data_IF_200182543217
#
_entry.id   IF_200182543217
#
_cell.length_a   1.000
_cell.length_b   1.000
_cell.length_c   1.000
_cell.angle_alpha   90.00
_cell.angle_beta   90.00
_cell.angle_gamma   90.00
#
_symmetry.space_group_name_H-M   'P 1'
#
loop_
_entity.id
_entity.type
_entity.pdbx_description
1 polymer ?
#
# COMPACT_ATOMS: atom_id res chain seq x y z
N UNK A 1 -10.44 -18.56 -11.73
CA UNK A 1 -10.40 -19.78 -10.75
C UNK A 1 -9.07 -20.47 -9.51
N UNK A 2 -8.16 -19.57 -9.62
CA UNK A 2 -7.08 -20.11 -8.97
C UNK A 2 -6.84 -19.08 -7.62
N UNK A 3 -7.12 -17.87 -8.22
CA UNK A 3 -7.21 -16.49 -7.33
C UNK A 3 -8.36 -16.47 -6.28
N UNK A 4 -9.72 -16.69 -6.72
CA UNK A 4 -10.65 -17.27 -5.78
C UNK A 4 -10.43 -18.35 -4.79
N UNK A 5 -9.85 -19.55 -5.24
CA UNK A 5 -9.86 -20.97 -4.04
C UNK A 5 -8.68 -20.24 -3.10
N UNK A 6 -7.68 -19.58 -3.57
CA UNK A 6 -6.83 -18.93 -2.70
C UNK A 6 -7.38 -18.26 -1.87
N UNK A 7 -8.26 -16.82 -2.15
CA UNK A 7 -9.08 -15.94 -1.43
C UNK A 7 -9.74 -16.91 -0.17
N UNK A 8 -10.59 -17.82 -1.15
CA UNK A 8 -11.65 -18.63 0.33
C UNK A 8 -10.53 -19.57 1.25
N UNK A 9 -9.60 -20.04 0.73
CA UNK A 9 -8.64 -20.33 1.75
C UNK A 9 -8.25 -19.94 2.75
N UNK A 10 -7.86 -18.57 2.11
CA UNK A 10 -6.91 -17.63 3.37
C UNK A 10 -8.58 -17.45 4.22
N UNK A 11 -9.58 -16.62 3.70
CA UNK A 11 -10.48 -16.75 4.38
C UNK A 11 -11.00 -18.01 5.52
N UNK A 12 -10.94 -18.67 5.03
CA UNK A 12 -11.14 -19.98 6.38
C UNK A 12 -9.52 -19.98 7.28
N UNK A 13 -8.47 -20.20 6.56
CA UNK A 13 -7.45 -20.32 7.59
C UNK A 13 -7.76 -18.95 8.55
N UNK A 14 -7.95 -17.77 8.22
CA UNK A 14 -8.04 -16.70 9.03
C UNK A 14 -9.65 -16.95 9.90
N UNK A 15 -10.23 -17.38 9.76
CA UNK A 15 -11.69 -17.95 10.25
C UNK A 15 -11.28 -18.82 11.38
N UNK A 16 -10.58 -20.37 11.12
CA UNK A 16 -10.36 -21.13 11.91
C UNK A 16 -9.13 -21.13 13.21
N UNK A 17 -7.99 -20.66 11.85
CA UNK A 17 -6.26 -20.88 12.55
C UNK A 17 -6.03 -19.68 13.14
N UNK A 18 -6.44 -18.74 12.85
CA UNK A 18 -6.21 -17.23 13.31
C UNK A 18 -7.43 -16.01 13.86
N UNK A 19 -8.03 -16.93 14.36
CA UNK A 19 -9.35 -15.91 15.18
C UNK A 19 -8.40 -15.03 16.06
N UNK A 20 -9.31 -13.64 15.51
CA UNK A 20 -8.64 -12.65 16.38
C UNK A 20 -7.80 -12.18 15.99
N UNK A 21 -6.94 -12.67 15.31
CA UNK A 21 -5.54 -12.20 14.83
C UNK A 21 -5.58 -10.25 13.79
N UNK A 22 -4.39 -9.87 14.60
CA UNK A 22 -4.74 -8.13 13.27
C UNK A 22 -4.59 -8.87 12.10
N UNK A 23 -5.03 -8.44 10.96
CA UNK A 23 -4.72 -8.37 9.64
C UNK A 23 -4.60 -7.03 8.97
N UNK A 24 -2.84 -7.10 8.38
CA UNK A 24 -2.49 -6.01 7.96
C UNK A 24 -1.82 -6.21 6.52
N UNK A 25 -2.89 -5.31 5.41
CA UNK A 25 -3.10 -5.38 3.98
C UNK A 25 -1.95 -4.83 3.11
N UNK A 26 -1.35 -5.13 2.49
CA UNK A 26 -0.30 -4.14 1.77
C UNK A 26 -0.38 -4.55 0.26
N UNK A 27 -1.07 -3.25 -0.69
CA UNK A 27 -0.89 -3.73 -1.61
C UNK A 27 -0.48 -2.37 -2.11
N UNK A 28 -0.64 -2.30 -3.71
CA UNK A 28 0.11 -1.09 -4.77
C UNK A 28 -1.79 -1.07 -5.46
N UNK A 29 -2.65 -0.42 -4.30
CA UNK A 29 -3.68 0.08 -5.14
C UNK A 29 -4.03 1.06 -6.07
N UNK A 30 -3.21 1.92 -6.14
CA UNK A 30 -3.18 3.25 -7.31
C UNK A 30 -2.92 2.31 -8.47
N UNK A 31 -1.58 1.47 -8.33
CA UNK A 31 -1.51 0.18 -10.01
C UNK A 31 -2.75 -0.06 -10.48
N UNK A 32 -3.44 -1.07 -9.54
CA UNK A 32 -4.78 -1.40 -9.80
C UNK A 32 -5.82 -0.56 -10.43
N UNK A 33 -5.78 0.72 -10.14
CA UNK A 33 -6.78 1.40 -10.53
C UNK A 33 -6.10 2.14 -11.50
N UNK A 34 -5.50 2.56 -11.26
CA UNK A 34 -4.62 3.66 -12.61
C UNK A 34 -4.10 2.92 -13.62
N UNK A 35 -3.56 2.04 -13.71
CA UNK A 35 -2.48 1.01 -14.40
C UNK A 35 -0.56 1.78 -13.87
N UNK A 36 0.09 1.08 -14.36
CA UNK A 36 1.74 1.73 -13.98
C UNK A 36 1.80 2.80 -14.13
N UNK A 37 2.83 3.28 -13.59
CA UNK A 37 3.50 5.24 -14.15
C UNK A 37 4.57 5.03 -14.30
N UNK A 38 6.15 3.77 -13.69
CA UNK A 38 6.98 3.74 -14.05
C UNK A 38 7.32 4.15 -15.66
N UNK A 39 9.30 4.61 -15.35
CA UNK A 39 9.22 4.62 -16.75
C UNK A 39 9.37 3.34 -17.35
N UNK A 40 9.10 3.30 -18.69
CA UNK A 40 9.13 1.75 -19.67
C UNK A 40 8.28 1.05 -19.54
N UNK A 41 6.95 1.44 -18.52
CA UNK A 41 5.87 0.81 -18.98
C UNK A 41 4.97 0.51 -19.92
N UNK A 42 4.80 -0.57 -20.70
CA UNK A 42 3.87 -0.52 -21.65
C UNK A 42 2.37 -0.22 -22.01
N UNK A 43 2.04 0.28 -23.00
CA UNK A 43 0.88 0.82 -22.89
C UNK A 43 -1.12 0.20 -22.36
N UNK A 44 -0.27 -1.12 -22.21
CA UNK A 44 -1.78 -2.07 -21.84
C UNK A 44 -1.57 -1.95 -20.39
N UNK A 45 0.20 -1.60 -19.40
CA UNK A 45 0.19 -1.58 -18.26
C UNK A 45 -0.53 -0.53 -17.77
N UNK A 46 -0.60 0.34 -18.44
CA UNK A 46 -0.97 1.87 -18.17
C UNK A 46 -2.59 2.01 -18.19
N UNK A 47 -3.14 0.60 -18.17
CA UNK A 47 -4.69 0.81 -17.80
C UNK A 47 -5.19 0.09 -16.63
N UNK A 48 -6.32 0.44 -16.68
CA UNK A 48 -6.85 -0.40 -15.01
C UNK A 48 -6.43 -1.99 -15.25
N UNK A 49 -6.48 -2.39 -13.83
CA UNK A 49 -5.86 -3.61 -13.96
C UNK A 49 -6.96 -4.33 -13.15
N UNK A 50 -8.00 -3.73 -12.34
CA UNK A 50 -8.93 -5.11 -11.68
C UNK A 50 -10.01 -4.01 -11.89
N UNK A 51 -11.03 -5.25 -11.97
CA UNK A 51 -12.65 -4.73 -12.92
C UNK A 51 -13.91 -5.91 -11.84
N UNK A 52 -15.13 -5.09 -11.43
CA UNK A 52 -15.70 -6.10 -10.84
C UNK A 52 -16.99 -5.91 -11.83
N UNK A 53 -18.47 -5.15 -11.84
CA UNK A 53 -19.31 -4.74 -12.44
C UNK A 53 -19.16 -3.94 -14.12
N UNK A 54 -18.03 -2.93 -13.80
CA UNK A 54 -17.63 -1.85 -15.10
C UNK A 54 -16.13 -2.23 -15.24
N UNK A 55 -16.50 -2.62 -16.62
CA UNK A 55 -15.10 -2.85 -17.63
C UNK A 55 -14.94 -1.70 -18.28
N UNK A 56 -13.12 -1.04 -17.85
CA UNK A 56 -12.97 0.18 -18.49
C UNK A 56 -11.52 -0.09 -18.43
N UNK A 57 -10.41 0.50 -19.56
CA UNK A 57 -9.15 1.00 -19.45
C UNK A 57 -8.99 2.13 -19.20
N UNK A 58 -9.92 2.68 -18.47
CA UNK A 58 -9.23 4.11 -17.39
C UNK A 58 -10.25 4.30 -17.06
N UNK A 59 -9.54 4.93 -15.47
CA UNK A 59 -10.75 5.16 -14.63
C UNK A 59 -11.24 6.50 -14.78
N UNK A 60 -12.72 6.00 -15.13
CA UNK A 60 -13.89 6.87 -15.30
C UNK A 60 -14.53 7.06 -14.04
N UNK A 61 -15.62 8.17 -13.59
CA UNK A 61 -16.48 7.92 -12.73
C UNK A 61 -16.85 6.46 -12.40
N UNK A 62 -17.66 6.33 -13.09
CA UNK A 62 -18.31 4.91 -13.03
C UNK A 62 -17.44 3.68 -12.38
N UNK A 63 -16.54 3.39 -12.99
CA UNK A 63 -15.21 2.67 -12.75
C UNK A 63 -14.80 2.92 -10.84
N UNK A 64 -14.57 4.26 -10.83
CA UNK A 64 -13.98 4.31 -9.72
C UNK A 64 -15.14 4.49 -8.62
N UNK A 65 -16.41 4.14 -8.70
CA UNK A 65 -17.62 4.38 -7.67
C UNK A 65 -17.45 2.91 -7.39
N UNK A 66 -17.41 2.08 -8.40
CA UNK A 66 -17.47 0.53 -8.76
C UNK A 66 -16.35 -0.09 -7.68
N UNK A 67 -14.74 0.40 -8.05
CA UNK A 67 -14.18 -0.08 -7.24
C UNK A 67 -14.05 0.40 -6.06
N UNK A 68 -14.28 1.80 -5.59
CA UNK A 68 -14.83 2.28 -4.22
C UNK A 68 -15.14 1.45 -3.44
N UNK A 69 -16.74 1.04 -3.50
CA UNK A 69 -17.63 -0.29 -3.28
C UNK A 69 -17.28 -1.35 -2.86
N UNK A 70 -16.63 -2.04 -3.60
CA UNK A 70 -16.38 -3.30 -3.63
C UNK A 70 -14.57 -3.18 -3.06
N UNK A 71 -13.65 -2.56 -2.83
CA UNK A 71 -12.90 -2.02 -2.10
C UNK A 71 -13.38 -2.17 -0.62
N UNK A 72 -14.21 -1.35 0.15
CA UNK A 72 -14.73 -0.92 0.88
C UNK A 72 -15.38 -1.98 2.17
N UNK A 73 -16.42 -2.94 0.57
CA UNK A 73 -17.10 -4.30 1.25
C UNK A 73 -16.23 -5.14 1.52
N UNK A 74 -14.87 -5.10 0.82
CA UNK A 74 -14.09 -6.23 1.10
C UNK A 74 -13.38 -5.75 2.39
N UNK A 75 -12.78 -4.71 2.62
CA UNK A 75 -12.12 -4.24 4.04
C UNK A 75 -12.65 -4.58 5.13
N UNK A 76 -14.23 -4.14 4.67
CA UNK A 76 -15.19 -3.81 5.99
C UNK A 76 -16.04 -5.56 6.05
N UNK A 77 -15.60 -6.53 5.16
CA UNK A 77 -15.98 -8.02 5.70
C UNK A 77 -15.03 -8.45 6.17
N UNK A 78 -13.53 -7.88 5.93
CA UNK A 78 -12.55 -8.82 7.01
C UNK A 78 -12.42 -7.80 8.51
N UNK A 79 -12.97 -6.77 8.71
CA UNK A 79 -12.80 -6.08 9.99
C UNK A 79 -13.76 -6.95 10.51
N UNK A 80 -14.95 -7.68 10.68
CA UNK A 80 -16.04 -7.85 11.54
C UNK A 80 -15.63 -9.16 12.35
N UNK A 81 -14.43 -9.84 12.39
CA UNK A 81 -13.80 -10.33 13.40
C UNK A 81 -12.66 -10.15 14.15
N UNK A 82 -11.89 -9.50 13.53
CA UNK A 82 -10.37 -8.89 14.27
C UNK A 82 -10.48 -7.71 13.43
N UNK A 83 -8.74 -6.22 14.14
CA UNK A 83 -8.40 -5.38 13.55
C UNK A 83 -7.43 -5.39 12.56
N UNK A 84 -8.11 -4.89 11.34
CA UNK A 84 -7.85 -4.47 10.14
C UNK A 84 -6.90 -3.18 10.00
N UNK A 85 -5.89 -3.58 9.55
CA UNK A 85 -5.09 -2.20 8.83
C UNK A 85 -4.83 -1.96 7.66
N UNK A 86 -5.10 -1.27 6.98
CA UNK A 86 -4.79 -0.76 5.88
C UNK A 86 -3.28 -0.15 5.60
N UNK A 87 -2.07 -0.66 4.66
CA UNK A 87 -1.48 0.50 4.82
C UNK A 87 -1.71 1.54 3.67
N UNK A 88 -0.92 2.42 3.36
CA UNK A 88 -1.03 3.56 2.81
C UNK A 88 -0.70 3.03 1.55
N UNK A 89 -0.47 3.39 -0.02
CA UNK A 89 0.69 2.93 -0.86
C UNK A 89 1.86 3.46 -0.67
N UNK A 90 2.92 3.20 -0.90
CA UNK A 90 4.50 3.78 -0.63
C UNK A 90 4.54 4.71 -2.09
N UNK A 91 5.41 5.43 -1.78
CA UNK A 91 5.84 6.52 -3.16
C UNK A 91 6.05 5.25 -4.29
N UNK A 92 5.80 5.62 -5.28
CA UNK A 92 6.27 4.75 -6.52
C UNK A 92 7.50 5.76 -7.01
N UNK A 93 8.58 5.04 -7.15
CA UNK A 93 9.59 6.09 -7.86
C UNK A 93 9.56 5.70 -9.89
N UNK A 94 9.57 6.42 -10.36
CA UNK A 94 9.47 6.55 -11.62
C UNK A 94 10.28 6.26 -12.01
N UNK A 95 11.34 6.15 -11.70
CA UNK A 95 12.77 5.22 -12.26
C UNK A 95 13.36 4.52 -11.39
N UNK A 96 13.74 3.24 -11.96
CA UNK A 96 14.64 2.53 -11.04
C UNK A 96 15.50 2.92 -10.46
N UNK A 97 15.43 2.98 -8.63
CA UNK A 97 16.15 3.42 -7.85
C UNK A 97 18.10 3.59 -8.08
N UNK A 98 18.36 1.90 -7.44
CA UNK A 98 19.39 1.76 -7.78
C UNK A 98 20.44 1.62 -9.39
N UNK A 99 19.54 1.50 -10.27
CA UNK A 99 20.03 2.03 -11.77
C UNK A 99 20.33 3.48 -11.80
N UNK A 100 19.66 4.34 -11.36
CA UNK A 100 19.83 5.23 -11.33
C UNK A 100 21.12 5.80 -10.89
N UNK A 101 20.92 5.57 -9.49
CA UNK A 101 22.12 6.08 -8.45
C UNK A 101 23.35 5.57 -8.73
N UNK A 102 23.79 4.10 -9.51
CA UNK A 102 24.37 3.67 -10.06
C UNK A 102 25.23 4.02 -11.02
N UNK A 103 24.31 4.66 -11.95
CA UNK A 103 24.72 5.56 -13.63
C UNK A 103 25.46 6.96 -12.66
N UNK A 104 24.29 7.33 -11.85
CA UNK A 104 25.10 8.68 -11.75
C UNK A 104 26.62 8.92 -10.46
N UNK A 105 27.09 7.76 -9.85
CA UNK A 105 28.08 7.63 -9.09
C UNK A 105 29.06 7.13 -10.61
N UNK A 106 29.03 6.56 -11.49
CA UNK A 106 29.80 6.36 -12.39
C UNK A 106 30.54 7.34 -13.10
N UNK A 107 29.37 8.09 -13.04
CA UNK A 107 29.19 9.75 -13.99
C UNK A 107 29.86 10.54 -13.32
N UNK A 108 30.06 10.54 -12.17
CA UNK A 108 30.77 11.24 -11.40
C UNK A 108 29.67 12.82 -11.00
N UNK A 109 28.40 12.58 -11.20
CA UNK A 109 27.22 12.72 -10.61
C UNK A 109 26.46 12.03 -9.69
N UNK A 110 26.12 13.00 -8.59
CA UNK A 110 25.10 12.57 -8.06
C UNK A 110 23.60 12.93 -8.41
N UNK A 111 23.28 11.84 -8.53
CA UNK A 111 21.90 11.72 -8.81
C UNK A 111 20.68 11.39 -7.80
N UNK A 112 20.05 11.63 -6.81
CA UNK A 112 18.28 11.57 -6.39
C UNK A 112 17.83 11.04 -7.21
N UNK A 113 16.63 10.04 -7.02
CA UNK A 113 15.37 9.81 -7.22
C UNK A 113 14.74 10.31 -6.65
N UNK A 114 13.70 11.01 -6.71
CA UNK A 114 12.93 11.72 -5.93
C UNK A 114 11.80 11.75 -6.85
N UNK A 115 10.23 11.98 -6.06
CA UNK A 115 9.28 12.43 -6.80
C UNK A 115 8.94 13.70 -5.93
N UNK A 116 7.83 14.18 -6.21
CA UNK A 116 7.41 15.46 -5.16
C UNK A 116 6.02 14.80 -4.63
N UNK A 117 6.37 15.56 -3.21
CA UNK A 117 4.81 14.96 -2.73
C UNK A 117 3.71 15.20 -3.02
N UNK A 118 3.50 16.37 -3.79
CA UNK A 118 1.93 16.93 -4.10
C UNK A 118 2.10 15.71 -5.33
N UNK A 119 2.38 15.52 -6.28
CA UNK A 119 2.91 14.29 -7.31
C UNK A 119 2.07 12.39 -6.65
N UNK A 120 2.78 12.43 -5.37
CA UNK A 120 2.50 11.75 -4.60
C UNK A 120 1.01 11.24 -3.72
N UNK A 121 0.96 12.69 -3.67
CA UNK A 121 -0.79 12.80 -3.07
C UNK A 121 -1.35 12.64 -4.09
N UNK A 122 -1.65 13.32 -5.56
CA UNK A 122 -2.30 13.08 -6.54
C UNK A 122 -2.09 11.82 -6.84
N UNK A 123 -1.45 11.16 -7.04
CA UNK A 123 -1.74 9.52 -7.44
C UNK A 123 -2.14 8.72 -6.77
N UNK A 124 -2.27 9.11 -5.38
CA UNK A 124 -3.01 8.49 -4.12
C UNK A 124 -4.02 8.91 -3.03
N UNK A 125 -4.85 10.28 -4.40
CA UNK A 125 -5.70 10.70 -3.20
C UNK A 125 -6.77 10.10 -3.61
N UNK A 126 -7.51 9.08 -4.61
CA UNK A 126 -8.89 8.45 -4.51
C UNK A 126 -8.05 6.82 -4.12
N UNK A 127 -7.04 6.61 -3.57
CA UNK A 127 -7.25 5.25 -2.45
C UNK A 127 -7.24 5.76 -1.24
N UNK A 128 -6.58 6.52 -0.94
CA UNK A 128 -6.47 7.42 0.33
C UNK A 128 -8.11 7.77 0.68
N UNK A 129 -8.78 8.50 -0.21
CA UNK A 129 -10.63 8.54 0.44
C UNK A 129 -11.36 7.25 0.84
N UNK A 130 -11.05 6.53 -0.52
CA UNK A 130 -11.69 4.98 -0.19
C UNK A 130 -11.17 4.16 1.30
N UNK A 131 -9.79 4.20 1.54
CA UNK A 131 -9.46 3.74 2.98
C UNK A 131 -9.66 4.72 3.97
N UNK A 132 -10.04 5.89 3.82
CA UNK A 132 -10.50 6.69 4.88
C UNK A 132 -12.16 6.62 5.24
N UNK A 133 -12.91 6.18 4.33
CA UNK A 133 -14.35 5.82 4.12
C UNK A 133 -13.98 4.09 4.82
N UNK A 134 -13.11 3.27 4.45
CA UNK A 134 -13.63 2.40 5.51
C UNK A 134 -12.98 2.38 6.59
N UNK A 135 -12.24 3.69 7.15
CA UNK A 135 -11.68 3.40 8.61
C UNK A 135 -13.19 3.94 8.98
N UNK A 136 -13.93 5.19 8.68
CA UNK A 136 -14.81 5.59 9.05
C UNK A 136 -16.32 4.73 9.05
N UNK A 137 -16.29 3.55 8.14
CA UNK A 137 -17.51 2.85 8.08
C UNK A 137 -17.65 1.72 9.21
N UNK A 138 -16.17 1.36 8.94
CA UNK A 138 -15.95 -0.08 10.03
C UNK A 138 -14.63 -0.46 10.97
N UNK A 139 -14.50 1.22 11.01
CA UNK A 139 -13.27 1.04 12.48
C UNK A 139 -12.03 0.05 11.64
N UNK A 140 -11.89 -0.08 10.51
CA UNK A 140 -10.07 0.51 9.95
C UNK A 140 -9.31 1.04 10.02
N UNK A 141 -7.89 0.35 10.84
CA UNK A 141 -6.96 1.46 11.22
C UNK A 141 -6.22 1.95 10.30
N UNK A 142 -5.66 2.93 9.39
CA UNK A 142 -4.55 3.32 8.55
C UNK A 142 -3.18 3.26 9.22
N UNK A 143 -2.19 2.45 8.63
CA UNK A 143 -0.60 2.77 8.84
C UNK A 143 -0.15 3.39 7.36
N UNK A 144 0.50 4.62 7.67
CA UNK A 144 1.12 5.84 6.83
C UNK A 144 2.30 5.63 6.83
N UNK A 145 2.86 5.24 5.60
CA UNK A 145 4.58 5.33 5.24
C UNK A 145 5.00 6.81 4.88
N UNK A 146 4.04 7.79 4.77
CA UNK A 146 4.77 9.06 4.28
C UNK A 146 5.91 9.70 5.17
N UNK A 147 5.69 9.88 6.04
CA UNK A 147 6.36 10.31 7.67
C UNK A 147 7.36 9.67 7.58
N UNK A 148 7.73 8.76 7.09
CA UNK A 148 9.25 7.86 6.76
C UNK A 148 9.95 7.89 5.70
N UNK A 149 9.13 8.40 4.63
CA UNK A 149 10.11 8.20 3.23
C UNK A 149 9.63 9.35 2.74
N UNK A 150 9.11 10.54 3.30
CA UNK A 150 8.83 11.70 2.30
C UNK A 150 9.23 12.80 3.74
N UNK A 151 9.49 13.76 3.20
CA UNK A 151 9.52 15.37 3.71
C UNK A 151 8.29 16.09 3.77
N UNK A 152 8.67 17.39 3.93
CA UNK A 152 7.20 18.31 3.31
C UNK A 152 7.65 18.68 2.06
N UNK A 153 8.30 18.76 0.59
CA UNK A 153 8.30 18.84 -0.19
C UNK A 153 8.34 17.34 -1.95
N UNK A 154 9.19 16.43 -0.77
CA UNK A 154 9.67 15.22 -1.68
C UNK A 154 9.69 13.83 -0.69
N UNK A 155 9.11 12.97 -1.83
CA UNK A 155 9.66 11.46 -1.28
C UNK A 155 10.80 10.87 -2.11
N UNK A 156 11.51 10.68 -1.01
CA UNK A 156 13.10 9.43 -1.39
C UNK A 156 13.31 8.94 -1.43
N UNK A 157 14.12 8.47 -3.41
CA UNK A 157 14.62 6.84 -3.35
C UNK A 157 15.72 6.21 -2.60
N UNK A 158 16.25 7.58 -1.80
CA UNK A 158 17.40 6.98 -1.14
C UNK A 158 17.83 7.65 -0.04
N UNK A 159 18.26 7.35 1.35
CA UNK A 159 18.88 7.98 2.54
C UNK A 159 20.11 7.46 2.71
N UNK A 160 21.13 8.80 3.18
CA UNK A 160 21.96 8.65 3.72
C UNK A 160 22.96 7.30 2.39
N UNK A 161 23.03 8.06 0.97
CA UNK A 161 23.17 7.52 0.33
C UNK A 161 23.16 5.62 0.11
N UNK A 162 22.13 5.45 1.02
CA UNK A 162 21.67 3.74 0.11
C UNK A 162 19.98 4.36 -0.33
N UNK A 163 19.92 3.65 -1.41
CA UNK A 163 18.50 2.90 -1.75
C UNK A 163 17.69 2.63 -1.19
N UNK A 164 16.01 3.32 -0.81
CA UNK A 164 15.08 2.63 0.02
C UNK A 164 14.50 2.18 -1.00
N UNK A 165 15.06 1.62 -2.23
CA UNK A 165 14.15 0.90 -3.08
C UNK A 165 14.87 -0.16 -3.65
N UNK A 166 14.80 -1.87 -3.93
CA UNK A 166 15.29 -2.28 -5.01
C UNK A 166 14.85 -2.28 -6.43
N UNK A 167 13.89 -1.88 -7.19
CA UNK A 167 13.54 -1.10 -8.35
C UNK A 167 12.99 0.44 -7.87
N UNK A 168 11.60 0.57 -8.65
CA UNK A 168 11.05 1.89 -8.63
C UNK A 168 9.49 1.44 -8.15
N UNK A 169 9.59 0.63 -7.23
CA UNK A 169 8.44 0.59 -6.22
C UNK A 169 8.60 -0.44 -5.40
N UNK A 170 9.26 -1.50 -5.51
CA UNK A 170 9.45 -2.24 -3.89
C UNK A 170 10.50 -1.75 -3.07
N UNK A 171 10.66 -1.77 -1.76
CA UNK A 171 11.50 -1.23 -0.88
C UNK A 171 12.34 -2.35 -0.29
N UNK A 172 13.48 -1.95 -0.50
CA UNK A 172 14.99 -2.51 -0.14
C UNK A 172 14.95 -2.98 1.32
N UNK A 173 15.68 -3.85 1.93
CA UNK A 173 15.75 -3.84 3.20
C UNK A 173 15.93 -2.60 4.02
N UNK A 174 16.60 -1.99 3.77
CA UNK A 174 16.61 -0.55 4.03
C UNK A 174 15.79 0.51 4.44
N UNK A 175 15.00 0.08 3.30
CA UNK A 175 13.59 1.14 3.38
C UNK A 175 12.57 0.40 4.48
N UNK A 176 12.44 -0.71 3.91
CA UNK A 176 11.67 -1.26 4.51
C UNK A 176 11.79 -1.28 6.29
N UNK A 177 13.08 -1.42 7.25
CA UNK A 177 13.99 -0.75 7.79
C UNK A 177 13.47 0.35 8.79
N UNK A 178 12.85 1.46 7.74
CA UNK A 178 12.49 2.63 8.07
C UNK A 178 10.97 2.70 8.24
N UNK A 179 10.16 2.05 8.35
CA UNK A 179 9.06 1.39 9.01
C UNK A 179 8.60 0.58 9.97
N UNK A 180 9.87 0.00 10.32
CA UNK A 180 9.36 -0.70 11.51
C UNK A 180 8.66 -0.14 12.33
N UNK A 181 8.93 1.43 13.14
CA UNK A 181 8.42 1.86 14.60
C UNK A 181 6.47 2.27 14.09
N UNK A 182 6.29 2.38 12.46
CA UNK A 182 4.61 2.47 12.12
C UNK A 182 3.80 0.65 12.18
N UNK A 183 4.95 -0.12 12.18
CA UNK A 183 4.19 -1.68 11.93
C UNK A 183 4.00 -2.06 13.44
N UNK A 184 5.17 -1.53 14.67
CA UNK A 184 5.11 -1.40 15.76
C UNK A 184 3.79 -1.33 16.16
N UNK A 185 3.48 -0.25 16.00
CA UNK A 185 1.72 -0.07 16.71
C UNK A 185 0.80 -1.17 16.53
N UNK A 186 0.84 -1.83 15.24
CA UNK A 186 -0.14 -2.50 15.44
C UNK A 186 -0.39 -4.06 16.49
N UNK A 187 1.64 -4.33 16.95
CA UNK A 187 1.33 -5.16 17.81
C UNK A 187 1.68 -4.71 19.68
N UNK A 188 1.54 -3.14 19.60
CA UNK A 188 1.34 -2.35 20.76
C UNK A 188 -0.31 -2.39 21.47
N UNK A 189 -1.10 -2.38 20.50
CA UNK A 189 -2.37 -2.40 20.66
C UNK A 189 -2.75 -3.52 21.02
N UNK A 190 -2.63 -4.66 20.39
CA UNK A 190 -2.64 -5.76 20.59
C UNK A 190 -2.65 -6.73 21.82
N UNK A 191 -1.60 -5.94 22.54
CA UNK A 191 -1.13 -6.56 24.25
C UNK A 191 -1.75 -5.96 25.03
N UNK A 192 -2.61 -5.13 24.68
CA UNK A 192 -3.53 -4.08 25.61
C UNK A 192 -4.88 -4.94 26.09
N UNK A 193 -5.40 -5.94 24.77
CA UNK A 193 -6.75 -6.78 24.92
C UNK A 193 -6.28 -7.93 25.62
N UNK A 194 -5.06 -8.22 25.38
CA UNK A 194 -4.82 -10.08 26.45
C UNK A 194 -4.67 -9.57 27.49
N UNK A 195 -4.51 -8.48 28.35
CA UNK A 195 -4.54 -8.48 29.73
C UNK A 195 -5.52 -8.15 30.61
N UNK A 196 -6.75 -8.11 29.91
CA UNK A 196 -8.26 -8.07 30.75
C UNK A 196 -9.33 -9.37 30.37
N UNK A 197 -8.46 -10.59 30.73
CA UNK A 197 -8.80 -11.65 30.92
C UNK A 197 -8.71 -12.52 31.77
N UNK A 198 -9.16 -11.48 33.45
CA UNK A 198 -9.07 -12.29 34.74
C UNK A 198 -9.60 -13.70 35.09
N UNK A 199 -9.10 -14.64 35.07
CA UNK A 199 -9.44 -16.32 35.78
C UNK A 199 -10.06 -15.93 36.99
N UNK A 200 -11.14 -15.84 36.42
CA UNK A 200 -12.03 -16.41 38.29
C UNK A 200 -12.52 -18.12 38.03
#
# INVERSE_FOLDING_TARGET
>A
EPCSRMIDNIHEKLASDMLGAPLIVINRTSMYVYGHNEEGAEPQERKTQVFWNVLSDVATPEYLEDFSRHYIDTACSLAKDRPVYLVRPIPEMLAKVPTTIGKGLIMGQAHDVVISRADYQARNAFVWSIQDKAREQCGIKILDPLPYLCDANFCYGSKNEKPLYVDDNHLSEYGNRLLIPMFSEVFTQGAVAVSGVQKD
#
